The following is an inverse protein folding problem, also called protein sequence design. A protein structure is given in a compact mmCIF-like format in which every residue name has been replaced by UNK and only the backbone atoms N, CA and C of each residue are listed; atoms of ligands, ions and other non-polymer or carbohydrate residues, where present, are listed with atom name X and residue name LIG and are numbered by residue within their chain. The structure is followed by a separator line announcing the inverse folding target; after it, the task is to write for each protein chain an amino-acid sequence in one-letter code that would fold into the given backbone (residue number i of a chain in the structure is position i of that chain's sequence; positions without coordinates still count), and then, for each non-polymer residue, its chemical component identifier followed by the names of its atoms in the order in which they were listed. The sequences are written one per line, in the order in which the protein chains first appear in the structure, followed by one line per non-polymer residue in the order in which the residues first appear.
data_IF_897321112721
#
_entry.id   IF_897321112721
#
_cell.length_a   1.000
_cell.length_b   1.000
_cell.length_c   1.000
_cell.angle_alpha   90.00
_cell.angle_beta   90.00
_cell.angle_gamma   90.00
#
_symmetry.space_group_name_H-M   'P 1'
#
loop_
_entity.id
_entity.type
_entity.pdbx_description
1 polymer ?
#
# COMPACT_ATOMS: atom_id res chain seq x y z
N UNK A 1 -33.70 -13.50 0.03
CA UNK A 1 -31.98 -12.62 -0.57
C UNK A 1 -31.87 -11.74 0.64
N UNK A 2 -30.33 -11.96 0.74
CA UNK A 2 -30.19 -11.12 1.92
C UNK A 2 -29.59 -9.66 0.58
N UNK A 3 -29.56 -8.17 1.46
CA UNK A 3 -28.90 -7.29 0.53
C UNK A 3 -27.81 -6.94 0.91
N UNK A 4 -26.69 -6.52 -0.01
CA UNK A 4 -25.51 -6.49 0.01
C UNK A 4 -25.47 -5.37 -0.83
N UNK A 5 -24.75 -4.37 0.12
CA UNK A 5 -24.51 -2.67 -0.54
C UNK A 5 -23.12 -2.70 -0.40
N UNK A 6 -22.67 -2.65 -1.65
CA UNK A 6 -20.96 -1.70 -1.42
C UNK A 6 -20.52 -0.06 -1.58
N UNK A 7 -19.67 0.21 -0.81
CA UNK A 7 -19.64 2.13 -1.39
C UNK A 7 -18.05 1.75 -1.21
N UNK A 8 -17.95 2.46 -2.23
CA UNK A 8 -16.35 2.63 -2.88
C UNK A 8 -15.68 4.10 -2.32
N UNK A 9 -14.64 4.13 -1.66
CA UNK A 9 -13.90 5.39 -1.59
C UNK A 9 -14.51 6.33 -0.27
N UNK A 10 -15.99 5.47 0.58
CA UNK A 10 -16.79 6.06 1.42
C UNK A 10 -15.89 6.95 2.23
N UNK A 11 -14.82 6.89 2.50
CA UNK A 11 -14.06 7.51 3.36
C UNK A 11 -13.50 9.30 3.34
N UNK A 12 -13.86 9.37 1.90
CA UNK A 12 -13.72 10.54 1.08
C UNK A 12 -15.02 11.27 1.49
N UNK A 13 -16.10 10.77 1.94
CA UNK A 13 -17.35 12.00 2.83
C UNK A 13 -17.19 11.70 4.26
N UNK A 14 -17.17 13.00 4.63
CA UNK A 14 -17.32 13.57 6.05
C UNK A 14 -18.16 12.77 7.01
N UNK A 15 -17.70 12.29 8.16
CA UNK A 15 -19.06 11.96 8.80
C UNK A 15 -19.45 10.53 8.46
N UNK A 16 -18.83 9.76 7.26
CA UNK A 16 -19.21 8.18 6.98
C UNK A 16 -19.56 7.22 8.03
N UNK A 17 -18.36 7.29 9.03
CA UNK A 17 -18.21 6.35 9.76
C UNK A 17 -19.63 6.65 10.99
N UNK A 18 -20.15 7.66 11.08
CA UNK A 18 -21.32 7.86 12.16
C UNK A 18 -22.44 7.57 11.30
N UNK A 19 -22.48 7.64 10.50
CA UNK A 19 -23.91 6.83 9.41
C UNK A 19 -23.68 5.88 9.37
N UNK A 20 -22.77 4.84 9.04
CA UNK A 20 -22.70 3.69 8.47
C UNK A 20 -22.50 3.09 10.06
N UNK A 21 -22.32 3.19 11.43
CA UNK A 21 -23.04 2.75 13.04
C UNK A 21 -23.85 2.94 13.16
N UNK A 22 -25.01 4.04 12.70
CA UNK A 22 -25.98 4.53 13.05
C UNK A 22 -26.84 3.28 12.00
N UNK A 23 -26.78 3.12 10.82
CA UNK A 23 -27.68 2.28 10.10
C UNK A 23 -27.21 0.70 10.13
N UNK A 24 -25.51 0.45 11.19
CA UNK A 24 -25.53 -1.19 11.31
C UNK A 24 -26.05 -1.69 12.57
N UNK A 25 -26.07 -0.24 13.53
CA UNK A 25 -26.80 -0.61 14.43
C UNK A 25 -28.36 -0.32 14.94
N UNK A 26 -28.93 0.09 13.85
CA UNK A 26 -30.63 -0.08 13.49
C UNK A 26 -30.90 -1.47 12.71
N UNK A 27 -30.35 -1.73 11.91
CA UNK A 27 -30.30 -3.28 11.20
C UNK A 27 -30.02 -4.21 12.27
N UNK A 28 -29.61 -4.63 13.35
CA UNK A 28 -29.77 -5.35 14.44
C UNK A 28 -30.70 -5.79 15.38
N UNK A 29 -31.62 -4.30 14.99
CA UNK A 29 -33.22 -4.70 15.04
C UNK A 29 -33.89 -5.86 13.98
N UNK A 30 -33.39 -6.33 13.07
CA UNK A 30 -33.82 -6.93 12.17
C UNK A 30 -33.09 -8.54 12.64
N UNK A 31 -34.20 -9.55 12.24
CA UNK A 31 -33.76 -10.91 12.00
C UNK A 31 -32.51 -11.06 10.69
N UNK A 32 -31.13 -11.85 11.53
CA UNK A 32 -30.15 -11.86 10.73
C UNK A 32 -30.26 -12.24 8.86
N UNK A 33 -31.26 -12.76 8.54
CA UNK A 33 -31.17 -13.25 7.25
C UNK A 33 -31.85 -11.75 6.96
N UNK A 34 -32.12 -10.89 7.27
CA UNK A 34 -32.76 -9.67 6.72
C UNK A 34 -31.79 -8.44 6.66
N UNK A 35 -30.64 -8.37 7.67
CA UNK A 35 -29.46 -7.18 8.39
C UNK A 35 -28.84 -7.13 6.76
N UNK A 36 -28.88 -6.40 6.12
CA UNK A 36 -27.96 -5.89 5.19
C UNK A 36 -25.91 -5.84 5.30
N UNK A 37 -25.59 -6.29 4.51
CA UNK A 37 -24.14 -6.92 4.38
C UNK A 37 -23.58 -5.78 3.95
N UNK A 38 -22.70 -5.26 4.42
CA UNK A 38 -22.24 -3.54 3.88
C UNK A 38 -20.94 -3.56 3.49
N UNK A 39 -20.55 -3.74 2.46
CA UNK A 39 -18.99 -3.32 2.18
C UNK A 39 -18.13 -1.82 1.80
N UNK A 40 -17.54 -2.34 2.73
CA UNK A 40 -16.62 -0.96 2.59
C UNK A 40 -15.20 -1.26 1.87
N UNK A 41 -14.95 -0.35 0.47
CA UNK A 41 -13.82 -0.13 -0.09
C UNK A 41 -12.80 1.25 0.01
N UNK A 42 -11.39 1.32 0.01
CA UNK A 42 -10.40 2.37 -0.27
C UNK A 42 -9.63 2.47 -0.58
N UNK A 43 -8.76 3.24 -1.03
CA UNK A 43 -7.34 2.87 -1.54
C UNK A 43 -6.76 3.51 -0.51
N UNK A 44 -7.03 3.53 0.21
CA UNK A 44 -6.13 4.41 1.59
C UNK A 44 -6.63 3.76 3.29
N UNK A 45 -6.13 2.23 3.51
CA UNK A 45 -6.22 1.77 4.71
C UNK A 45 -5.94 2.90 5.99
N UNK A 46 -5.78 3.98 5.40
CA UNK A 46 -5.63 4.77 6.64
C UNK A 46 -6.65 5.67 7.38
N UNK A 47 -7.22 6.54 6.11
CA UNK A 47 -8.88 6.93 6.31
C UNK A 47 -9.61 5.64 6.89
N UNK A 48 -9.72 4.91 6.56
CA UNK A 48 -10.79 3.96 7.00
C UNK A 48 -9.91 3.24 7.97
N UNK A 49 -9.03 3.14 8.64
CA UNK A 49 -8.62 2.80 9.87
C UNK A 49 -8.90 4.50 10.77
N UNK A 50 -8.97 5.44 10.48
CA UNK A 50 -9.48 6.29 11.62
C UNK A 50 -11.02 6.25 11.78
N UNK A 51 -11.83 6.14 10.56
CA UNK A 51 -13.18 6.23 11.11
C UNK A 51 -13.45 4.74 11.64
N UNK A 52 -12.63 3.70 11.27
CA UNK A 52 -13.06 2.45 12.25
C UNK A 52 -12.42 2.20 13.33
N UNK A 53 -11.90 3.27 13.48
CA UNK A 53 -11.18 3.28 15.17
C UNK A 53 -11.73 4.14 16.14
N UNK A 54 -12.59 4.92 15.52
CA UNK A 54 -13.70 6.18 16.43
C UNK A 54 -14.98 5.78 16.81
N UNK A 55 -15.38 5.32 15.72
CA UNK A 55 -17.38 4.86 15.58
C UNK A 55 -17.58 3.49 15.65
N UNK A 56 -16.25 2.72 14.53
CA UNK A 56 -16.71 1.35 13.95
C UNK A 56 -16.29 0.31 15.41
N UNK A 57 -15.72 0.38 15.95
CA UNK A 57 -14.91 -0.34 17.29
C UNK A 57 -15.94 -1.60 17.42
N UNK A 58 -15.88 -2.55 16.95
CA UNK A 58 -16.28 -4.06 17.25
C UNK A 58 -17.66 -4.68 15.82
N UNK A 59 -17.54 -3.36 15.29
CA UNK A 59 -18.84 -3.48 14.23
C UNK A 59 -18.12 -3.64 12.83
N UNK A 60 -17.03 -4.10 12.37
CA UNK A 60 -16.77 -4.58 11.51
C UNK A 60 -15.14 -5.73 11.53
N UNK A 61 -15.05 -6.32 10.17
CA UNK A 61 -14.41 -7.35 9.64
C UNK A 61 -13.32 -6.09 8.87
N UNK A 62 -11.71 -6.60 8.79
CA UNK A 62 -10.59 -5.94 8.36
C UNK A 62 -10.32 -7.05 7.11
N UNK A 63 -10.82 -6.62 5.82
CA UNK A 63 -9.68 -7.36 5.21
C UNK A 63 -9.25 -6.71 4.13
N UNK A 64 -7.44 -7.18 4.49
CA UNK A 64 -6.63 -6.00 3.80
C UNK A 64 -6.60 -7.01 2.04
N UNK A 65 -6.19 -6.18 1.34
CA UNK A 65 -6.45 -6.45 -0.13
C UNK A 65 -5.08 -5.82 -0.45
N UNK A 66 -4.31 -7.02 -0.72
CA UNK A 66 -2.63 -6.34 -0.93
C UNK A 66 -2.52 -6.72 -2.90
N UNK A 67 -1.26 -6.70 -3.50
CA UNK A 67 -1.33 -7.12 -4.49
C UNK A 67 -1.59 -8.38 -5.02
N UNK A 68 -2.13 -8.44 -5.98
CA UNK A 68 -2.57 -9.69 -6.59
C UNK A 68 -1.63 -11.24 -6.37
N UNK A 69 -2.26 -12.49 -6.23
CA UNK A 69 -1.08 -13.40 -6.37
C UNK A 69 -0.80 -13.96 -7.56
N UNK A 70 0.41 -14.85 -7.71
CA UNK A 70 0.31 -15.59 -9.16
C UNK A 70 -1.11 -16.46 -9.47
N UNK A 71 -1.50 -17.37 -8.38
CA UNK A 71 -2.75 -17.40 -8.74
C UNK A 71 -3.81 -17.02 -8.91
N UNK A 72 -3.85 -15.74 -8.73
CA UNK A 72 -5.09 -14.66 -8.56
C UNK A 72 -4.87 -14.51 -10.16
N UNK A 73 -3.86 -13.85 -11.01
CA UNK A 73 -3.62 -13.50 -12.35
C UNK A 73 -3.36 -13.85 -13.42
N UNK A 74 -2.86 -15.74 -12.99
CA UNK A 74 -2.86 -16.67 -13.75
C UNK A 74 -4.69 -17.12 -14.24
N UNK A 75 -5.13 -17.12 -13.23
CA UNK A 75 -6.63 -17.28 -13.40
C UNK A 75 -7.78 -16.49 -14.42
N UNK A 76 -6.83 -15.48 -14.14
CA UNK A 76 -7.72 -14.58 -14.88
C UNK A 76 -7.21 -13.92 -16.30
N UNK A 77 -5.98 -13.63 -15.94
CA UNK A 77 -5.42 -13.13 -17.15
C UNK A 77 -4.30 -14.35 -17.79
N UNK A 78 -4.10 -15.27 -17.38
CA UNK A 78 -3.55 -16.20 -17.68
C UNK A 78 -1.88 -15.66 -17.51
N UNK A 79 -1.36 -14.91 -16.93
CA UNK A 79 0.15 -14.43 -16.51
C UNK A 79 0.30 -15.87 -16.00
N UNK A 80 1.69 -15.82 -16.32
CA UNK A 80 2.80 -17.02 -16.32
C UNK A 80 3.56 -16.75 -15.11
N UNK A 81 3.98 -17.73 -14.08
CA UNK A 81 4.99 -16.88 -12.95
C UNK A 81 6.34 -16.40 -13.58
N UNK A 82 6.62 -16.18 -14.42
CA UNK A 82 7.51 -15.67 -15.36
C UNK A 82 7.50 -13.62 -15.18
N UNK A 83 6.34 -13.49 -15.91
CA UNK A 83 5.68 -12.35 -15.79
C UNK A 83 5.09 -12.05 -14.82
N UNK A 84 4.92 -12.59 -13.93
CA UNK A 84 4.42 -12.25 -11.97
C UNK A 84 5.61 -11.61 -11.86
N UNK A 85 6.58 -12.66 -11.96
CA UNK A 85 8.13 -11.98 -10.80
C UNK A 85 8.74 -10.57 -11.70
N UNK A 86 8.78 -10.75 -12.66
CA UNK A 86 8.79 -9.31 -13.65
C UNK A 86 8.04 -8.21 -12.89
N UNK A 87 6.91 -8.39 -13.11
CA UNK A 87 5.50 -7.39 -12.58
C UNK A 87 5.30 -6.73 -11.44
N UNK A 88 4.69 -8.03 -10.74
CA UNK A 88 4.65 -7.80 -9.19
C UNK A 88 3.12 -7.95 -9.60
N UNK A 89 2.08 -8.32 -8.77
CA UNK A 89 0.72 -7.90 -8.57
C UNK A 89 -0.02 -6.91 -8.98
N UNK A 90 0.34 -5.91 -9.90
CA UNK A 90 -0.80 -4.91 -10.75
C UNK A 90 -0.80 -5.42 -12.20
N UNK A 91 -2.30 -6.51 -11.96
CA UNK A 91 -3.30 -6.89 -12.70
C UNK A 91 -2.76 -6.54 -13.78
N UNK A 92 -2.99 -5.23 -13.78
CA UNK A 92 -3.17 -3.91 -15.11
C UNK A 92 -1.78 -4.05 -16.12
N UNK A 93 -0.93 -4.13 -15.60
CA UNK A 93 0.41 -4.32 -16.25
C UNK A 93 0.73 -4.78 -17.34
N UNK A 94 0.41 -6.12 -17.14
CA UNK A 94 0.67 -7.50 -18.67
C UNK A 94 0.29 -6.76 -19.92
N UNK A 95 -1.05 -5.46 -19.76
CA UNK A 95 -0.98 -4.75 -21.45
C UNK A 95 -0.05 -4.32 -21.67
N UNK A 96 0.70 -3.79 -20.69
CA UNK A 96 1.91 -2.64 -21.27
C UNK A 96 2.93 -3.28 -21.47
N UNK A 97 3.12 -5.12 -21.51
CA UNK A 97 4.52 -6.21 -21.50
C UNK A 97 4.80 -5.70 -22.78
N UNK A 98 4.48 -5.74 -24.03
CA UNK A 98 5.07 -5.48 -25.19
C UNK A 98 5.44 -4.33 -26.05
N UNK A 99 5.35 -3.34 -24.71
CA UNK A 99 5.63 -2.13 -24.68
C UNK A 99 6.43 -1.14 -23.80
N UNK A 100 7.62 -1.53 -23.53
CA UNK A 100 8.23 -1.28 -22.30
C UNK A 100 8.65 0.44 -21.74
N UNK A 101 8.49 0.99 -22.71
CA UNK A 101 8.46 2.74 -22.97
C UNK A 101 6.94 3.01 -22.11
N UNK A 102 6.20 2.72 -22.60
CA UNK A 102 4.59 2.69 -22.24
C UNK A 102 4.67 2.28 -21.08
N UNK A 103 5.00 0.76 -20.53
CA UNK A 103 5.05 0.11 -19.25
C UNK A 103 5.39 1.13 -17.96
N UNK A 104 6.99 1.52 -18.47
CA UNK A 104 7.40 2.02 -17.34
C UNK A 104 6.38 4.12 -17.23
N UNK A 105 6.49 3.88 -18.06
CA UNK A 105 5.19 5.74 -18.00
C UNK A 105 4.35 5.29 -17.68
N UNK A 106 3.53 4.34 -17.63
CA UNK A 106 2.24 3.89 -17.01
C UNK A 106 2.92 3.77 -15.25
N UNK A 107 3.60 2.93 -15.03
CA UNK A 107 4.01 2.75 -13.43
C UNK A 107 4.49 3.60 -12.98
N UNK A 108 4.95 4.54 -13.50
CA UNK A 108 5.61 5.85 -12.97
C UNK A 108 4.37 6.55 -12.62
N UNK A 109 3.52 7.64 -13.43
CA UNK A 109 2.57 8.24 -14.02
C UNK A 109 1.30 8.51 -12.97
N UNK A 110 1.01 6.47 -13.15
CA UNK A 110 -0.55 6.27 -13.27
C UNK A 110 -0.23 5.19 -11.72
N UNK A 111 0.82 4.80 -11.58
CA UNK A 111 1.22 4.16 -9.78
C UNK A 111 1.67 5.20 -9.04
N UNK A 112 3.07 5.14 -9.52
CA UNK A 112 4.02 5.68 -7.88
C UNK A 112 3.18 7.56 -7.86
N UNK A 113 3.22 8.20 -9.21
CA UNK A 113 2.76 9.37 -8.92
C UNK A 113 1.55 9.09 -8.15
N UNK A 114 0.50 8.85 -8.21
CA UNK A 114 -0.97 8.59 -7.89
C UNK A 114 -1.10 8.17 -6.57
N UNK A 115 -0.10 7.04 -6.37
CA UNK A 115 0.16 7.12 -4.65
C UNK A 115 0.74 8.07 -4.13
N UNK A 116 2.31 8.63 -3.79
CA UNK A 116 2.80 9.26 -3.71
C UNK A 116 2.11 10.72 -3.55
N UNK A 117 1.20 11.12 -4.47
CA UNK A 117 0.97 12.52 -4.56
C UNK A 117 -0.50 12.80 -4.29
N UNK A 118 -1.74 11.77 -4.42
CA UNK A 118 -2.86 11.70 -4.39
C UNK A 118 -2.96 10.95 -3.26
N UNK A 119 -2.62 10.04 -2.76
CA UNK A 119 -3.11 9.03 -1.36
C UNK A 119 -2.65 9.16 -0.55
N UNK A 120 -1.27 9.40 -0.54
CA UNK A 120 -0.23 9.77 1.03
C UNK A 120 -0.15 11.22 1.67
N UNK A 121 -0.05 12.08 0.61
CA UNK A 121 -0.30 13.48 0.60
C UNK A 121 -1.58 14.16 1.33
N UNK A 122 -2.59 13.78 0.80
CA UNK A 122 -3.98 14.19 0.96
C UNK A 122 -4.67 13.13 2.18
N UNK A 123 -4.10 12.12 2.42
CA UNK A 123 -5.01 11.86 3.81
C UNK A 123 -3.84 11.68 5.24
N UNK A 124 -2.38 11.99 5.08
CA UNK A 124 -1.32 12.58 5.88
C UNK A 124 -0.69 14.00 5.94
N UNK A 125 -1.05 14.85 7.23
CA UNK A 125 0.08 16.27 7.20
C UNK A 125 0.99 15.25 6.74
N UNK A 126 1.74 14.92 5.56
CA UNK A 126 3.08 14.81 5.36
C UNK A 126 3.84 16.28 5.15
N UNK A 127 4.69 16.51 6.25
CA UNK A 127 5.81 18.18 6.87
C UNK A 127 6.30 18.05 5.35
N UNK A 128 7.12 17.12 5.56
CA UNK A 128 8.44 16.77 4.53
C UNK A 128 7.53 15.70 2.59
N UNK A 129 7.05 15.66 1.78
CA UNK A 129 6.82 15.51 0.59
C UNK A 129 8.06 14.77 -0.33
N UNK A 130 8.83 15.65 -0.77
CA UNK A 130 10.20 15.77 -0.88
C UNK A 130 11.00 14.72 -0.64
N UNK A 131 11.03 14.49 0.81
CA UNK A 131 11.69 13.14 1.42
C UNK A 131 10.80 12.06 1.75
N UNK A 132 9.92 12.25 1.91
CA UNK A 132 8.64 10.72 1.49
C UNK A 132 9.21 10.00 0.28
N UNK A 133 9.09 11.40 -0.69
CA UNK A 133 9.41 10.61 -2.53
C UNK A 133 10.80 9.84 -2.27
N UNK A 134 11.95 10.63 -1.58
CA UNK A 134 13.07 10.07 -2.15
C UNK A 134 13.26 8.74 -1.37
N UNK A 135 12.64 8.93 0.02
CA UNK A 135 13.07 7.97 0.72
C UNK A 135 12.17 6.28 -0.18
N UNK A 136 11.34 7.05 -0.99
CA UNK A 136 10.81 5.46 -1.75
C UNK A 136 11.59 5.22 -2.63
N UNK A 137 12.39 6.35 -3.44
CA UNK A 137 13.30 5.76 -4.34
C UNK A 137 14.64 5.54 -3.95
N UNK A 138 15.09 5.62 -3.04
CA UNK A 138 16.34 5.22 -2.34
C UNK A 138 15.82 3.56 -2.14
N UNK A 139 14.56 2.88 -1.57
CA UNK A 139 13.78 2.04 -1.34
C UNK A 139 14.32 1.08 -2.88
N UNK A 140 13.70 1.60 -3.57
CA UNK A 140 13.94 0.85 -5.00
C UNK A 140 15.05 0.51 -5.83
N UNK A 141 16.23 1.80 -5.37
CA UNK A 141 17.43 2.01 -5.44
C UNK A 141 18.47 0.31 -4.99
N UNK A 142 18.18 0.43 -3.44
CA UNK A 142 18.48 -0.37 -2.53
C UNK A 142 17.21 -1.78 -2.38
N UNK A 143 16.81 -2.64 -3.38
CA UNK A 143 15.95 -3.15 -3.08
C UNK A 143 16.65 -4.68 -2.16
N UNK A 144 15.48 -5.70 -1.23
CA UNK A 144 16.11 -6.39 -0.38
C UNK A 144 17.60 -6.17 0.35
N UNK A 145 18.00 -4.83 1.06
CA UNK A 145 18.72 -4.44 1.30
C UNK A 145 18.59 -4.18 3.09
N UNK A 146 19.60 -4.39 3.36
CA UNK A 146 19.36 -4.16 4.97
C UNK A 146 20.01 -2.78 5.46
N UNK A 147 19.66 -1.69 5.56
CA UNK A 147 19.98 -0.52 5.49
C UNK A 147 19.27 0.49 6.66
N UNK A 148 20.01 0.96 7.68
CA UNK A 148 20.03 1.43 9.03
C UNK A 148 19.05 3.04 9.09
N UNK A 149 18.35 3.44 9.41
CA UNK A 149 17.58 4.93 9.01
C UNK A 149 18.96 5.89 9.20
N UNK A 150 20.00 5.55 10.14
CA UNK A 150 20.93 6.75 10.17
C UNK A 150 21.72 7.10 8.83
N UNK A 151 21.74 5.63 7.97
CA UNK A 151 22.54 5.96 6.68
C UNK A 151 21.97 6.02 5.64
N UNK A 152 20.22 5.62 5.96
CA UNK A 152 19.00 6.40 4.88
C UNK A 152 19.37 7.78 5.27
N UNK A 153 19.53 8.48 6.15
CA UNK A 153 19.63 9.95 6.77
C UNK A 153 20.45 10.42 5.87
N UNK A 154 21.91 10.04 6.20
CA UNK A 154 23.04 10.27 5.21
C UNK A 154 23.08 10.33 4.02
N UNK A 155 22.46 10.20 3.56
CA UNK A 155 22.32 10.19 2.20
C UNK A 155 20.91 10.87 1.17
N UNK A 156 19.80 10.92 2.43
CA UNK A 156 18.70 12.05 1.80
C UNK A 156 19.41 13.55 2.19
N UNK A 157 19.43 14.02 1.23
CA UNK A 157 19.84 15.66 1.24
C UNK A 157 19.09 16.68 2.00
N UNK A 158 17.50 15.78 2.86
CA UNK A 158 16.70 16.98 3.58
C UNK A 158 16.98 16.57 4.58
N UNK A 159 16.52 17.67 5.63
CA UNK A 159 16.81 17.68 7.17
C UNK A 159 15.52 16.91 7.23
N UNK A 160 15.97 15.57 7.65
CA UNK A 160 14.68 14.48 8.19
C UNK A 160 15.57 14.50 9.58
N UNK A 161 14.32 13.38 10.31
CA UNK A 161 15.34 12.89 11.78
C UNK A 161 14.61 11.36 11.54
N UNK A 162 15.46 10.37 12.56
CA UNK A 162 14.79 9.41 12.40
C UNK A 162 13.47 8.82 12.75
N UNK A 163 12.83 9.35 13.30
CA UNK A 163 11.40 9.22 13.68
C UNK A 163 10.49 9.57 12.51
N UNK A 164 10.65 10.78 12.01
CA UNK A 164 10.40 11.34 10.25
C UNK A 164 10.26 10.23 9.50
N UNK A 165 11.99 9.50 8.97
CA UNK A 165 12.00 8.72 8.30
C UNK A 165 11.06 7.30 8.70
N UNK A 166 11.42 6.94 10.04
CA UNK A 166 10.30 5.28 10.63
C UNK A 166 8.81 5.97 9.87
N UNK A 167 8.28 6.77 10.52
CA UNK A 167 6.94 7.24 10.20
C UNK A 167 6.40 7.07 8.75
N UNK A 168 7.47 7.77 7.66
CA UNK A 168 7.17 7.66 6.47
C UNK A 168 7.45 6.11 6.04
N UNK A 169 8.56 5.86 6.17
CA UNK A 169 8.79 4.07 5.67
C UNK A 169 6.89 3.06 6.19
N UNK A 170 6.88 3.73 7.44
CA UNK A 170 5.15 3.06 7.88
C UNK A 170 4.42 3.18 6.40
N UNK A 171 4.35 4.65 6.40
CA UNK A 171 3.09 5.11 5.50
C UNK A 171 3.27 4.40 4.01
N UNK A 172 4.61 4.48 3.76
CA UNK A 172 4.90 3.49 1.97
C UNK A 172 4.54 2.31 2.35
N UNK A 173 4.46 1.64 3.40
CA UNK A 173 4.34 0.14 4.04
C UNK A 173 2.87 0.44 4.00
N UNK A 174 2.02 1.09 4.29
CA UNK A 174 0.37 1.08 3.99
C UNK A 174 -0.03 0.77 3.08
N UNK A 175 0.71 1.91 2.18
CA UNK A 175 0.56 2.01 0.97
C UNK A 175 0.74 1.08 0.35
N UNK A 176 1.36 -0.04 0.52
CA UNK A 176 1.49 -1.71 -0.15
C UNK A 176 2.86 -1.15 -1.56
N UNK A 177 3.63 0.15 -1.10
CA UNK A 177 4.63 -0.11 -2.08
C UNK A 177 6.08 -0.59 -1.09
N UNK A 178 6.62 -0.63 0.00
CA UNK A 178 7.32 -1.01 0.46
C UNK A 178 7.02 -2.22 1.70
N UNK A 179 7.95 -3.05 2.15
CA UNK A 179 7.76 -4.04 3.59
C UNK A 179 9.20 -3.25 4.03
N UNK A 180 9.33 -2.82 5.28
CA UNK A 180 10.49 -2.77 5.77
C UNK A 180 10.40 -3.80 6.95
N UNK A 181 11.22 -4.82 6.17
CA UNK A 181 10.80 -6.09 7.20
C UNK A 181 11.90 -5.87 8.64
N UNK A 182 11.30 -5.97 9.56
CA UNK A 182 12.18 -5.74 10.78
C UNK A 182 12.55 -7.46 11.23
N UNK A 183 14.21 -6.95 12.16
CA UNK A 183 15.14 -8.25 12.57
C UNK A 183 13.92 -9.12 13.22
N UNK A 184 14.12 -10.33 13.51
CA UNK A 184 13.28 -11.29 13.88
C UNK A 184 13.66 -11.25 15.56
N UNK A 185 13.69 -11.07 16.71
CA UNK A 185 13.92 -11.12 17.82
C UNK A 185 12.98 -11.83 18.87
N UNK A 186 13.05 -12.32 19.90
CA UNK A 186 12.04 -12.53 20.79
C UNK A 186 12.28 -10.90 21.83
N UNK A 187 13.08 -10.72 21.36
CA UNK A 187 13.37 -9.27 22.72
C UNK A 187 12.72 -7.66 21.78
N UNK A 188 11.55 -7.34 21.83
CA UNK A 188 10.87 -6.19 21.44
C UNK A 188 11.57 -5.49 21.26
N UNK A 189 13.05 -4.60 22.42
CA UNK A 189 13.88 -3.31 22.11
C UNK A 189 14.58 -4.01 21.15
N UNK A 190 15.15 -5.02 20.89
CA UNK A 190 16.22 -5.60 19.88
C UNK A 190 15.28 -5.32 18.42
N UNK A 191 14.62 -5.78 18.16
CA UNK A 191 13.31 -5.28 17.40
C UNK A 191 13.23 -4.37 16.28
N UNK A 192 12.99 -2.76 17.59
CA UNK A 192 13.07 -1.46 17.32
C UNK A 192 14.31 -1.05 17.42
N UNK A 193 15.28 -1.09 17.82
CA UNK A 193 16.42 -0.87 17.23
C UNK A 193 17.46 -1.44 15.88
N UNK A 194 16.48 -2.16 15.78
CA UNK A 194 17.60 -2.86 14.17
C UNK A 194 16.93 -1.94 12.98
N UNK A 195 18.09 -2.51 11.66
CA UNK A 195 18.07 -1.95 10.74
C UNK A 195 16.72 -2.88 9.82
N UNK A 196 16.46 -2.39 9.44
CA UNK A 196 15.09 -2.73 8.19
C UNK A 196 15.42 -3.50 7.31
N UNK A 197 15.31 -4.21 6.39
CA UNK A 197 15.25 -4.96 5.27
C UNK A 197 14.40 -4.21 4.28
N UNK A 198 14.87 -3.67 3.19
CA UNK A 198 13.76 -2.84 2.71
C UNK A 198 13.13 -3.83 1.04
N UNK A 199 12.00 -3.92 1.22
CA UNK A 199 11.51 -4.70 0.58
C UNK A 199 10.35 -4.12 -0.25
N UNK A 200 10.43 -3.85 -1.45
CA UNK A 200 9.81 -3.49 -2.42
C UNK A 200 9.00 -4.35 -3.30
N UNK A 201 7.74 -4.35 -3.29
CA UNK A 201 6.48 -5.22 -2.83
C UNK A 201 6.28 -5.66 -4.37
N UNK A 202 6.25 -4.50 -5.38
CA UNK A 202 6.44 -4.77 -6.50
C UNK A 202 7.97 -4.58 -7.40
N UNK A 203 7.89 -5.69 -8.46
CA UNK A 203 9.33 -4.93 -9.44
C UNK A 203 9.38 -4.23 -10.81
N UNK A 204 7.85 -3.90 -11.07
CA UNK A 204 7.53 -3.17 -11.85
C UNK A 204 7.91 -1.81 -11.34
N UNK A 205 8.19 -1.38 -9.82
CA UNK A 205 8.15 -0.04 -8.95
C UNK A 205 10.03 -0.15 -9.40
N UNK A 206 10.68 -0.75 -9.05
CA UNK A 206 12.11 -0.99 -9.31
C UNK A 206 12.35 -0.43 -10.45
N UNK A 207 11.72 -1.31 -11.62
CA UNK A 207 11.79 -1.14 -12.77
C UNK A 207 11.73 -0.01 -13.49
N UNK A 208 10.72 1.03 -13.24
CA UNK A 208 10.23 2.59 -13.47
C UNK A 208 11.26 3.42 -13.20
N UNK A 209 11.45 3.37 -11.92
CA UNK A 209 12.67 4.06 -11.10
C UNK A 209 14.13 4.25 -11.31
N UNK A 210 14.53 2.69 -11.82
CA UNK A 210 16.16 2.40 -12.58
C UNK A 210 16.10 2.50 -13.86
N UNK A 211 15.05 3.14 -14.68
CA UNK A 211 14.64 3.09 -16.02
C UNK A 211 14.95 1.29 -16.86
N UNK A 212 15.14 0.56 -16.08
CA UNK A 212 15.06 -0.71 -16.63
C UNK A 212 13.58 -1.65 -17.23
N UNK A 213 13.87 -2.88 -18.20
CA UNK A 213 13.25 -3.39 -18.55
C UNK A 213 12.76 -4.51 -17.16
N UNK A 214 11.42 -5.10 -16.93
CA UNK A 214 11.28 -5.44 -16.21
C UNK A 214 11.33 -6.66 -16.11
N UNK A 215 12.37 -7.56 -17.08
CA UNK A 215 13.22 -8.56 -17.53
C UNK A 215 14.39 -8.48 -16.82
N UNK A 216 14.50 -7.39 -16.60
CA UNK A 216 16.60 -7.17 -16.25
C UNK A 216 16.25 -6.93 -14.30
N UNK A 217 14.94 -6.53 -13.95
CA UNK A 217 14.85 -6.21 -12.85
C UNK A 217 14.47 -7.87 -12.07
N UNK A 218 14.00 -8.73 -12.77
CA UNK A 218 13.78 -10.26 -12.23
C UNK A 218 14.70 -11.34 -12.31
N UNK A 219 16.14 -10.54 -12.83
CA UNK A 219 16.99 -11.40 -13.39
C UNK A 219 18.33 -11.18 -11.50
#
# INVERSE_FOLDING_TARGET
MQLSIAFDELQKIPGWSEVVKREFDSSQRLAPSKRPRIVISGSSALLVEKGLTESLAGRFELIRFPHWCLDEESSAFGVTWKEHVALGGYPRLHEFLPDSRRFLAYVRDSIVESVLNKDLLLLHPVEKPVLLRRLFEFSCRHPAEIVSLQKMLGQLTDTGNVTTLSHYLDLLSKAFLIAPLQKYSPEILRIRASSPKLIVLAPALVAALQDKTPSEVAL
#
